data_IF_504659826649
#
_entry.id   IF_504659826649
#
_cell.length_a   1.000
_cell.length_b   1.000
_cell.length_c   1.000
_cell.angle_alpha   90.00
_cell.angle_beta   90.00
_cell.angle_gamma   90.00
#
_symmetry.space_group_name_H-M   'P 1'
#
loop_
_entity.id
_entity.type
_entity.pdbx_description
1 polymer ?
#
# COMPACT_ATOMS: atom_id res chain seq x y z
N UNK A 1 5.15 1.14 -19.02
CA UNK A 1 5.23 0.08 -18.31
C UNK A 1 6.68 1.03 -17.22
N UNK A 2 5.61 1.19 -15.97
CA UNK A 2 6.05 2.05 -14.73
C UNK A 2 6.77 1.51 -14.02
N UNK A 3 8.21 1.47 -14.39
CA UNK A 3 9.52 1.24 -13.46
C UNK A 3 9.59 1.65 -12.43
N UNK A 4 9.54 1.27 -11.28
CA UNK A 4 9.69 1.29 -9.89
C UNK A 4 11.13 0.59 -9.42
N UNK A 5 11.81 1.39 -9.34
CA UNK A 5 13.38 1.32 -8.85
C UNK A 5 13.31 0.97 -7.09
N UNK A 6 13.82 0.13 -6.30
CA UNK A 6 13.30 -0.44 -5.06
C UNK A 6 14.44 0.86 -4.61
N UNK A 7 14.09 1.23 -3.03
CA UNK A 7 15.52 1.63 -2.11
C UNK A 7 15.72 1.06 -0.84
N UNK A 8 16.45 0.53 -0.05
CA UNK A 8 17.30 0.85 0.92
C UNK A 8 18.52 0.77 1.37
N UNK A 9 19.07 2.10 1.29
CA UNK A 9 20.84 2.17 1.47
C UNK A 9 21.59 2.56 3.28
N UNK A 10 21.88 1.64 3.75
CA UNK A 10 22.53 1.84 5.01
C UNK A 10 23.66 2.71 4.57
N UNK A 11 24.64 2.44 3.38
CA UNK A 11 26.15 3.06 3.36
C UNK A 11 26.35 3.63 1.69
N UNK A 12 27.23 4.58 1.84
CA UNK A 12 27.72 5.37 0.62
C UNK A 12 28.01 4.68 -0.86
N UNK A 13 28.35 3.58 -0.32
CA UNK A 13 28.73 2.09 -1.64
C UNK A 13 27.99 1.90 -2.46
N UNK A 14 26.57 1.61 -1.81
CA UNK A 14 24.94 1.60 -2.69
C UNK A 14 24.61 2.33 -3.05
N UNK A 15 25.01 3.60 -2.11
CA UNK A 15 24.39 4.75 -3.43
C UNK A 15 25.04 4.77 -4.87
N UNK A 16 26.16 4.89 -4.68
CA UNK A 16 27.32 5.13 -6.05
C UNK A 16 26.58 3.81 -6.59
N UNK A 17 26.07 2.57 -6.16
CA UNK A 17 26.03 1.69 -7.31
C UNK A 17 24.14 1.62 -7.73
N UNK A 18 23.39 2.39 -6.66
CA UNK A 18 22.09 3.05 -7.21
C UNK A 18 22.35 4.42 -8.30
N UNK A 19 22.84 5.24 -8.05
CA UNK A 19 23.36 6.06 -9.19
C UNK A 19 23.68 5.73 -10.42
N UNK A 20 24.75 4.67 -10.78
CA UNK A 20 25.31 3.65 -11.92
C UNK A 20 23.90 3.18 -12.59
N UNK A 21 23.25 2.40 -11.50
CA UNK A 21 21.85 1.77 -12.24
C UNK A 21 21.17 2.65 -12.91
N UNK A 22 20.61 4.14 -12.17
CA UNK A 22 19.56 5.05 -12.19
C UNK A 22 20.48 5.47 -13.60
N UNK A 23 21.93 5.77 -13.91
CA UNK A 23 22.01 6.37 -14.82
C UNK A 23 22.21 5.28 -16.42
N UNK A 24 22.24 4.11 -16.23
CA UNK A 24 21.98 3.24 -17.16
C UNK A 24 20.66 2.97 -17.75
N UNK A 25 19.77 3.24 -16.67
CA UNK A 25 18.44 3.22 -17.52
C UNK A 25 17.91 4.67 -17.89
N UNK A 26 18.04 6.01 -17.45
CA UNK A 26 18.56 7.31 -18.20
C UNK A 26 18.51 7.01 -19.79
N UNK A 27 20.04 6.23 -19.63
CA UNK A 27 20.76 6.28 -20.90
C UNK A 27 19.89 5.16 -21.85
N UNK A 28 18.68 4.76 -21.35
CA UNK A 28 18.19 3.85 -22.90
C UNK A 28 17.02 4.53 -23.00
N UNK A 29 16.65 5.96 -22.46
CA UNK A 29 15.48 6.34 -22.78
C UNK A 29 15.20 7.28 -24.13
N UNK A 30 16.12 7.55 -24.57
CA UNK A 30 16.23 8.10 -26.17
C UNK A 30 15.51 6.73 -27.21
N UNK A 31 16.13 5.79 -26.74
CA UNK A 31 16.04 4.24 -27.55
C UNK A 31 14.44 3.83 -27.53
N UNK A 32 13.57 4.28 -26.61
CA UNK A 32 12.56 4.06 -26.59
C UNK A 32 11.65 4.97 -26.43
N UNK A 33 12.26 5.99 -26.89
CA UNK A 33 11.15 7.57 -26.87
C UNK A 33 10.97 8.55 -25.71
N UNK A 34 10.88 7.57 -24.20
CA UNK A 34 10.98 7.94 -23.26
C UNK A 34 10.66 9.57 -22.67
N UNK A 35 9.99 10.52 -22.03
CA UNK A 35 10.44 11.85 -21.87
C UNK A 35 10.69 11.63 -20.31
N UNK A 36 11.49 12.77 -19.77
CA UNK A 36 11.49 12.46 -18.16
C UNK A 36 10.87 13.71 -17.74
N UNK A 37 9.67 13.58 -16.96
CA UNK A 37 9.21 14.85 -16.26
C UNK A 37 9.42 15.20 -14.89
N UNK A 38 10.32 16.12 -14.71
CA UNK A 38 11.00 16.56 -13.52
C UNK A 38 10.06 17.04 -12.67
N UNK A 39 8.61 16.79 -12.77
CA UNK A 39 7.58 17.32 -12.00
C UNK A 39 6.94 16.24 -10.70
N UNK A 40 7.80 14.95 -11.59
CA UNK A 40 7.17 13.71 -10.78
C UNK A 40 8.19 12.81 -10.22
N UNK A 41 9.42 13.16 -10.40
CA UNK A 41 10.88 12.99 -10.16
C UNK A 41 10.81 13.43 -8.81
N UNK A 42 10.74 12.38 -7.26
CA UNK A 42 10.92 12.91 -6.37
C UNK A 42 13.12 12.22 -5.73
N UNK A 43 13.67 13.13 -5.46
CA UNK A 43 15.04 12.26 -5.33
C UNK A 43 15.03 11.69 -4.04
N UNK A 44 15.26 10.30 -4.08
CA UNK A 44 16.08 9.35 -2.81
C UNK A 44 15.10 9.52 -1.50
N UNK A 45 14.56 10.32 -1.52
CA UNK A 45 14.16 10.42 0.21
C UNK A 45 12.03 10.20 0.13
N UNK A 46 11.81 10.08 -0.50
CA UNK A 46 9.88 9.93 -0.56
C UNK A 46 9.95 8.83 -1.68
N UNK A 47 10.02 7.99 -2.10
CA UNK A 47 9.75 6.74 -2.79
C UNK A 47 8.35 6.47 -2.22
N UNK A 48 7.20 6.92 -3.38
CA UNK A 48 5.62 6.33 -2.84
C UNK A 48 5.12 6.87 -1.63
N UNK A 49 4.89 8.00 -0.84
CA UNK A 49 3.91 7.94 0.39
C UNK A 49 4.84 7.14 1.27
N UNK A 50 5.71 6.84 1.60
CA UNK A 50 6.26 5.96 2.50
C UNK A 50 7.74 7.19 2.94
N UNK A 51 7.67 7.46 4.23
CA UNK A 51 8.89 7.41 5.06
C UNK A 51 9.57 6.77 5.16
N UNK A 52 10.42 6.53 4.38
CA UNK A 52 11.55 5.36 4.51
C UNK A 52 12.69 5.58 6.09
N UNK A 53 12.46 5.19 7.08
CA UNK A 53 12.91 5.47 8.37
C UNK A 53 13.84 4.11 8.15
N UNK A 54 15.25 4.23 9.15
CA UNK A 54 16.08 3.27 9.21
C UNK A 54 15.85 1.70 9.17
N UNK A 55 14.86 1.26 9.50
CA UNK A 55 14.17 0.12 9.60
C UNK A 55 12.61 -0.50 9.49
N UNK A 56 12.01 0.28 9.11
CA UNK A 56 10.59 0.18 8.67
C UNK A 56 10.15 1.33 7.44
N UNK A 57 9.16 0.37 6.68
CA UNK A 57 8.58 1.52 5.92
C UNK A 57 7.25 2.26 6.86
N UNK A 58 7.66 3.97 6.68
CA UNK A 58 6.46 4.30 7.47
C UNK A 58 5.65 5.17 6.03
N UNK A 59 4.27 4.87 6.25
CA UNK A 59 3.20 5.37 5.65
C UNK A 59 3.42 7.00 5.93
N UNK A 60 2.60 7.40 4.80
CA UNK A 60 2.61 9.17 5.24
C UNK A 60 1.78 9.42 6.15
N UNK A 61 1.98 9.73 7.03
CA UNK A 61 1.16 10.00 8.45
C UNK A 61 -0.17 11.16 7.86
N UNK A 62 0.24 12.10 6.90
CA UNK A 62 -1.20 13.23 6.73
C UNK A 62 -2.03 12.11 5.76
N UNK A 63 -1.71 11.24 5.39
CA UNK A 63 -2.86 10.92 4.94
C UNK A 63 -3.81 9.77 5.80
N UNK A 64 -3.04 9.29 6.84
CA UNK A 64 -3.72 8.79 8.14
C UNK A 64 -4.43 9.57 8.88
N UNK A 65 -3.96 10.50 8.88
CA UNK A 65 -4.42 11.43 9.95
C UNK A 65 -5.92 11.97 9.27
N UNK A 66 -5.87 12.38 7.66
CA UNK A 66 -6.92 12.46 7.26
C UNK A 66 -8.27 11.56 6.86
N UNK A 67 -7.68 10.37 6.96
CA UNK A 67 -8.52 9.21 7.09
C UNK A 67 -8.98 9.53 8.37
N UNK A 68 -8.45 9.67 9.50
CA UNK A 68 -8.49 9.66 11.03
C UNK A 68 -9.91 10.85 11.40
N UNK A 69 -9.59 11.80 10.75
CA UNK A 69 -10.37 13.33 11.05
C UNK A 69 -11.67 13.52 10.18
N UNK A 70 -11.79 12.05 9.23
CA UNK A 70 -13.03 11.83 8.10
C UNK A 70 -14.24 11.89 8.75
N UNK A 71 -15.13 12.75 8.30
CA UNK A 71 -16.48 12.41 9.26
C UNK A 71 -17.28 11.42 8.59
N UNK A 72 -18.19 10.73 9.59
CA UNK A 72 -19.14 9.74 8.81
C UNK A 72 -19.92 10.77 7.88
N UNK A 73 -19.56 9.82 6.58
CA UNK A 73 -19.79 9.80 4.93
C UNK A 73 -21.72 9.78 5.21
N UNK A 74 -22.09 10.57 4.78
CA UNK A 74 -24.05 10.91 4.59
C UNK A 74 -24.19 10.30 3.37
N UNK A 75 -23.30 10.72 2.23
CA UNK A 75 -23.86 10.47 0.57
C UNK A 75 -22.96 9.17 0.17
N UNK A 76 -23.32 9.05 -1.23
CA UNK A 76 -22.31 7.98 -1.93
C UNK A 76 -20.89 9.07 -1.94
N UNK A 77 -20.57 10.07 -2.74
CA UNK A 77 -19.78 10.58 -2.61
C UNK A 77 -18.53 10.45 -1.47
N UNK A 78 -19.08 11.03 -0.53
CA UNK A 78 -18.34 10.95 0.86
C UNK A 78 -17.92 8.82 0.69
N UNK A 79 -18.74 8.10 0.79
CA UNK A 79 -18.34 6.99 0.60
C UNK A 79 -16.82 6.80 -0.13
N UNK A 80 -17.22 7.10 -1.40
CA UNK A 80 -16.62 7.02 -2.79
C UNK A 80 -15.04 7.72 -2.10
N UNK A 81 -15.08 9.05 -1.37
CA UNK A 81 -13.78 9.67 -1.19
C UNK A 81 -13.20 9.31 -0.19
N UNK A 82 -14.13 8.65 0.79
CA UNK A 82 -13.40 7.96 2.20
C UNK A 82 -12.05 6.38 1.49
N UNK A 83 -13.48 5.59 0.61
CA UNK A 83 -12.48 4.48 0.03
C UNK A 83 -11.54 4.93 -1.00
N UNK A 84 -11.08 6.06 -1.69
CA UNK A 84 -10.43 6.47 -2.49
C UNK A 84 -8.88 6.60 -1.51
N UNK A 85 -9.17 7.24 -0.22
CA UNK A 85 -8.53 7.92 0.58
C UNK A 85 -7.55 6.72 1.61
N UNK A 86 -8.64 5.76 1.92
CA UNK A 86 -8.07 5.02 2.79
C UNK A 86 -7.19 3.46 1.63
N UNK A 87 -7.99 3.91 0.63
CA UNK A 87 -7.24 2.20 -0.62
C UNK A 87 -5.93 2.84 -0.82
N UNK A 88 -4.80 3.64 -0.29
CA UNK A 88 -3.85 3.67 -0.54
C UNK A 88 -3.56 2.84 0.79
N UNK A 89 -3.71 2.56 2.08
CA UNK A 89 -3.78 1.73 3.05
C UNK A 89 -3.91 0.04 2.66
N UNK A 90 -4.34 -0.35 1.25
CA UNK A 90 -4.86 -1.75 1.41
C UNK A 90 -2.94 -2.27 1.39
N UNK A 91 -2.82 -1.69 1.23
CA UNK A 91 -0.91 -2.54 1.00
C UNK A 91 -0.11 -2.80 2.52
N UNK A 92 -1.13 -1.90 3.19
CA UNK A 92 -0.16 -2.28 4.51
C UNK A 92 -1.44 -2.64 5.54
N UNK A 93 -2.38 -2.97 5.56
CA UNK A 93 -3.22 -3.47 6.68
C UNK A 93 -3.63 -4.46 6.31
N UNK A 94 -3.50 -5.70 6.52
CA UNK A 94 -4.16 -6.78 6.42
C UNK A 94 -5.53 -6.87 6.52
N UNK A 95 -6.28 -7.85 5.51
CA UNK A 95 -7.89 -7.93 5.60
C UNK A 95 -7.98 -6.62 4.68
N UNK A 96 -7.59 -6.09 4.29
CA UNK A 96 -8.11 -4.55 4.05
C UNK A 96 -9.40 -4.29 3.05
N UNK A 97 -9.82 -5.69 2.44
CA UNK A 97 -10.55 -5.27 1.43
C UNK A 97 -11.61 -6.12 1.76
N UNK A 98 -11.38 -6.96 2.89
CA UNK A 98 -12.86 -7.71 3.59
C UNK A 98 -13.67 -7.05 4.39
N UNK A 99 -12.62 -5.42 5.69
CA UNK A 99 -12.97 -5.00 6.49
C UNK A 99 -13.57 -3.81 5.54
N UNK A 100 -13.13 -3.28 4.25
CA UNK A 100 -14.34 -2.28 3.84
C UNK A 100 -15.47 -2.68 2.73
N UNK A 101 -15.28 -3.76 2.56
CA UNK A 101 -16.30 -4.41 1.65
C UNK A 101 -17.57 -4.11 2.24
N UNK A 102 -18.12 -3.49 3.10
CA UNK A 102 -19.76 -3.62 3.73
C UNK A 102 -19.44 -1.84 3.20
N UNK A 103 -18.56 -0.67 3.14
CA UNK A 103 -18.67 0.53 2.24
C UNK A 103 -18.57 0.19 1.00
N UNK A 104 -17.79 -0.84 0.32
CA UNK A 104 -18.12 -1.09 -0.79
C UNK A 104 -19.07 -1.11 -1.82
N UNK A 105 -19.90 -1.93 -1.04
CA UNK A 105 -21.47 -2.84 -1.36
C UNK A 105 -22.52 -1.05 -1.30
N UNK A 106 -22.37 -0.35 -0.12
CA UNK A 106 -23.40 1.01 -0.69
C UNK A 106 -23.19 1.77 -1.26
N UNK A 107 -21.45 1.45 -2.03
CA UNK A 107 -21.68 2.46 -3.37
C UNK A 107 -21.87 1.95 -4.74
N UNK A 108 -22.15 0.48 -4.16
CA UNK A 108 -22.44 -0.45 -5.52
C UNK A 108 -24.41 -0.05 -6.03
N UNK A 109 -25.27 0.15 -4.84
CA UNK A 109 -26.10 -0.04 -4.99
C UNK A 109 -26.93 1.56 -5.24
N UNK A 110 -27.22 1.33 -6.48
CA UNK A 110 -28.31 2.81 -6.86
C UNK A 110 -29.32 2.95 -5.39
N UNK A 111 -29.49 3.05 -3.99
CA UNK A 111 -30.66 2.88 -3.05
C UNK A 111 -29.46 4.37 -1.91
N UNK A 112 -30.39 4.35 -1.29
CA UNK A 112 -30.31 5.21 -0.24
C UNK A 112 -29.23 4.87 0.50
N UNK A 113 -28.17 5.42 1.22
CA UNK A 113 -27.34 4.67 2.12
C UNK A 113 -28.11 4.44 3.27
N UNK A 114 -27.88 2.89 3.76
CA UNK A 114 -28.08 2.42 4.38
C UNK A 114 -26.69 2.30 5.76
N UNK A 115 -27.01 3.29 6.19
CA UNK A 115 -25.63 3.68 7.27
C UNK A 115 -25.82 2.29 8.95
N UNK A 116 -25.66 1.28 8.56
CA UNK A 116 -25.58 0.15 9.77
C UNK A 116 -24.49 -0.03 10.33
N UNK A 117 -24.65 -1.22 11.32
CA UNK A 117 -23.38 -1.40 12.16
C UNK A 117 -22.04 -2.08 11.24
N UNK A 118 -22.32 -2.63 10.09
CA UNK A 118 -21.64 -3.11 9.47
C UNK A 118 -20.62 -2.34 8.78
N UNK A 119 -21.44 -1.58 8.54
CA UNK A 119 -20.86 0.24 7.89
C UNK A 119 -20.16 0.94 8.71
N UNK A 120 -20.45 1.53 9.80
CA UNK A 120 -19.77 1.74 11.26
C UNK A 120 -18.32 1.21 11.27
N UNK A 121 -18.31 0.01 11.28
CA UNK A 121 -16.99 -1.18 11.64
C UNK A 121 -16.01 -0.93 10.68
N UNK A 122 -16.74 -0.81 8.97
CA UNK A 122 -15.57 -0.78 8.35
C UNK A 122 -15.24 0.51 8.03
N UNK A 123 -16.27 1.52 8.84
CA UNK A 123 -15.34 3.06 8.49
C UNK A 123 -14.57 3.61 9.73
N UNK A 124 -14.36 2.40 10.70
CA UNK A 124 -13.47 2.10 11.95
C UNK A 124 -12.37 2.18 11.67
N UNK A 125 -12.28 1.24 10.39
CA UNK A 125 -10.65 0.74 9.68
C UNK A 125 -9.60 2.31 9.48
N UNK A 126 -10.32 3.13 9.76
CA UNK A 126 -9.46 4.20 10.01
C UNK A 126 -8.67 4.45 11.30
N UNK A 127 -8.95 4.10 12.18
CA UNK A 127 -8.23 4.28 13.04
C UNK A 127 -6.73 2.84 13.68
N UNK A 128 -7.16 2.17 12.80
CA UNK A 128 -5.57 1.38 12.82
C UNK A 128 -4.89 1.87 11.48
N UNK A 129 -5.14 3.16 10.92
CA UNK A 129 -4.32 4.02 9.75
C UNK A 129 -3.19 4.48 10.62
N UNK A 130 -3.11 4.90 11.66
CA UNK A 130 -2.46 5.56 12.23
C UNK A 130 -1.62 4.78 13.15
N UNK A 131 -1.68 3.68 13.34
CA UNK A 131 -0.95 2.63 13.47
C UNK A 131 0.20 2.40 12.96
N UNK A 132 1.86 2.41 13.29
CA UNK A 132 3.16 1.78 11.97
C UNK A 132 2.28 0.52 10.79
N UNK A 133 2.68 0.79 10.24
CA UNK A 133 2.85 -0.08 9.07
C UNK A 133 3.54 -1.46 9.34
N UNK A 134 2.93 -2.84 9.36
CA UNK A 134 3.07 -3.67 9.65
C UNK A 134 4.45 -4.29 9.17
N UNK A 135 4.95 -3.48 8.05
CA UNK A 135 5.62 -4.21 6.64
C UNK A 135 7.19 -4.38 6.91
N UNK A 136 8.10 -5.18 6.94
CA UNK A 136 9.55 -5.01 6.84
C UNK A 136 10.10 -4.39 5.39
N UNK A 137 11.32 -3.81 5.93
CA UNK A 137 11.65 -3.26 4.25
C UNK A 137 12.49 -4.76 3.76
N UNK A 138 12.52 -4.54 2.57
CA UNK A 138 13.56 -5.95 1.47
C UNK A 138 14.59 -6.05 1.92
N UNK A 139 14.86 -7.21 2.50
CA UNK A 139 16.39 -7.73 1.91
C UNK A 139 16.77 -8.73 1.26
N UNK A 140 17.50 -8.13 0.60
CA UNK A 140 18.23 -9.51 -0.47
C UNK A 140 18.50 -10.50 -0.12
N UNK A 141 18.95 -10.75 0.90
CA UNK A 141 19.48 -12.06 1.78
C UNK A 141 18.55 -12.55 2.69
N UNK A 142 17.20 -12.26 2.34
CA UNK A 142 15.64 -12.67 2.95
C UNK A 142 15.13 -13.86 2.04
N UNK A 143 15.28 -15.49 2.75
CA UNK A 143 14.11 -15.83 1.47
C UNK A 143 12.94 -15.38 1.71
N UNK A 144 12.24 -15.45 0.24
CA UNK A 144 10.69 -14.59 0.16
C UNK A 144 9.78 -15.51 0.45
N UNK A 145 8.79 -15.73 1.43
CA UNK A 145 7.45 -17.09 1.52
C UNK A 145 6.10 -16.09 0.80
N UNK A 146 5.07 -16.73 0.41
CA UNK A 146 4.18 -16.33 0.04
C UNK A 146 2.74 -17.32 0.61
N UNK A 147 2.09 -16.78 1.40
CA UNK A 147 0.98 -16.90 2.38
C UNK A 147 -0.47 -16.42 2.01
N UNK A 148 -0.95 -17.82 1.52
CA UNK A 148 -2.55 -17.22 1.43
C UNK A 148 -3.72 -17.81 2.02
N UNK A 149 -5.12 -17.18 1.79
CA UNK A 149 -5.97 -17.29 2.48
C UNK A 149 -6.98 -17.73 1.17
N UNK A 150 -7.39 -18.15 1.76
CA UNK A 150 -9.33 -17.98 0.16
C UNK A 150 -10.54 -18.63 1.05
N UNK A 151 -11.33 -17.56 0.58
CA UNK A 151 -12.64 -18.10 1.64
C UNK A 151 -13.85 -18.07 0.64
N UNK A 152 -15.18 -18.37 0.24
CA UNK A 152 -16.17 -18.19 -0.78
C UNK A 152 -16.17 -16.16 -0.64
N UNK A 153 -15.80 -15.62 -0.24
CA UNK A 153 -16.21 -14.47 -0.22
C UNK A 153 -14.77 -13.40 -0.80
N UNK A 154 -13.81 -14.31 -0.86
CA UNK A 154 -12.60 -13.02 -1.13
C UNK A 154 -11.28 -13.99 -0.57
N UNK A 155 -9.90 -13.50 -1.34
CA UNK A 155 -8.72 -14.23 -1.47
C UNK A 155 -7.62 -12.86 -0.72
N UNK A 156 -7.23 -13.47 0.27
CA UNK A 156 -5.64 -12.75 1.03
C UNK A 156 -4.35 -13.54 0.60
N UNK A 157 -3.68 -12.44 0.40
CA UNK A 157 -2.61 -12.96 0.42
C UNK A 157 -1.18 -11.90 0.84
N UNK A 158 -0.44 -13.16 1.82
CA UNK A 158 0.64 -12.34 2.33
C UNK A 158 2.19 -12.32 1.84
N UNK A 159 2.33 -11.81 1.08
CA UNK A 159 4.47 -11.61 0.87
C UNK A 159 5.34 -11.42 1.99
N UNK A 160 5.88 -11.95 2.35
CA UNK A 160 6.86 -12.17 3.42
C UNK A 160 8.12 -12.75 3.40
N UNK A 161 9.08 -12.18 4.12
CA UNK A 161 10.42 -12.56 4.36
C UNK A 161 10.57 -13.23 5.34
N UNK A 162 11.49 -14.15 4.98
CA UNK A 162 11.91 -15.49 6.07
C UNK A 162 13.20 -15.10 6.32
N UNK A 163 13.81 -14.75 7.30
CA UNK A 163 15.37 -14.59 7.78
C UNK A 163 15.67 -15.17 8.13
N UNK A 164 17.40 -15.79 8.41
CA UNK A 164 18.40 -16.98 8.71
C UNK A 164 17.97 -17.26 10.51
N UNK A 165 17.28 -16.41 11.23
CA UNK A 165 17.12 -16.44 12.71
C UNK A 165 15.40 -17.06 13.06
N UNK A 166 14.93 -17.98 11.44
CA UNK A 166 13.86 -18.05 11.89
C UNK A 166 12.81 -17.12 11.86
N UNK A 167 12.84 -15.69 12.00
CA UNK A 167 11.99 -14.45 11.85
C UNK A 167 11.01 -14.56 10.55
N UNK A 168 9.86 -14.20 10.28
CA UNK A 168 9.10 -14.15 9.65
C UNK A 168 8.07 -12.32 9.32
N UNK A 169 8.63 -11.63 8.53
CA UNK A 169 8.14 -10.64 8.52
C UNK A 169 7.44 -10.22 7.08
N UNK A 170 6.33 -9.35 7.07
CA UNK A 170 5.64 -9.17 5.84
C UNK A 170 6.07 -8.26 5.00
N UNK A 171 6.32 -8.29 3.87
CA UNK A 171 6.29 -7.15 2.97
C UNK A 171 5.12 -6.56 1.88
N UNK A 172 4.34 -7.37 1.85
CA UNK A 172 3.46 -6.74 1.11
C UNK A 172 1.87 -7.47 1.71
N UNK A 173 0.84 -7.19 1.69
CA UNK A 173 -0.65 -7.46 1.52
C UNK A 173 -1.13 -7.27 0.71
N UNK A 174 -1.97 -8.55 0.31
CA UNK A 174 -3.34 -8.26 -1.11
C UNK A 174 -3.96 -8.79 -0.61
N UNK A 175 -5.28 -8.51 -0.96
CA UNK A 175 -6.80 -8.99 -0.60
C UNK A 175 -7.25 -8.83 -1.90
N UNK A 176 -8.25 -9.57 -2.35
CA UNK A 176 -9.43 -9.51 -3.27
C UNK A 176 -10.82 -10.07 -3.08
N UNK A 177 -11.81 -9.49 -3.28
CA UNK A 177 -12.96 -10.10 -2.86
C UNK A 177 -13.69 -10.90 -4.39
N UNK A 178 -14.07 -11.96 -4.03
CA UNK A 178 -14.39 -12.88 -5.45
C UNK A 178 -16.11 -12.53 -5.98
N UNK A 179 -16.24 -12.21 -7.06
CA UNK A 179 -17.44 -11.97 -7.47
C UNK A 179 -18.28 -13.62 -7.15
N UNK A 180 -19.60 -13.66 -6.84
CA UNK A 180 -20.01 -14.49 -7.02
C UNK A 180 -20.30 -15.24 -8.36
N UNK A 181 -19.94 -16.27 -8.59
CA UNK A 181 -20.27 -17.05 -9.48
C UNK A 181 -21.81 -17.43 -10.22
#
# INVERSE_FOLDING_TARGET
MWGYLFNNLPTQRVAEEHLSLLNEVIDRFPRYRLKFNRKKWQFLTKILSCILGPQRLQTDKRKAVKANEFKTPENERDVISFLDLTGFYRRYKRNFAKRSAPLSNLVRKVVTIDWNEEAQKAFDIKNALLSPPALALPDPNAELQVTTDASGVGIGVVLEQKYRNGEVKPLYFYSQKLNPS
#
